data_IF_906717603680
#
_entry.id   IF_906717603680
#
_cell.length_a   1.000
_cell.length_b   1.000
_cell.length_c   1.000
_cell.angle_alpha   90.00
_cell.angle_beta   90.00
_cell.angle_gamma   90.00
#
_symmetry.space_group_name_H-M   'P 1'
#
loop_
_entity.id
_entity.type
_entity.pdbx_description
1 polymer ?
#
# COMPACT_ATOMS: atom_id res chain seq x y z
N UNK A 1 23.76 9.99 -6.01
CA UNK A 1 22.85 9.67 -4.63
C UNK A 1 22.35 7.93 -5.11
N UNK A 2 22.00 7.46 -3.85
CA UNK A 2 21.07 6.71 -3.73
C UNK A 2 19.79 6.61 -3.81
N UNK A 3 19.34 5.50 -4.50
CA UNK A 3 17.40 5.89 -5.04
C UNK A 3 17.09 5.84 -4.00
N UNK A 4 16.23 6.40 -3.57
CA UNK A 4 14.89 6.35 -2.75
C UNK A 4 14.16 5.42 -2.67
N UNK A 5 13.81 4.81 -1.86
CA UNK A 5 13.30 2.82 -2.15
C UNK A 5 11.90 2.81 -1.32
N UNK A 6 11.20 1.84 -1.67
CA UNK A 6 9.55 1.90 -1.51
C UNK A 6 9.66 0.69 -1.03
N UNK A 7 8.82 0.24 -0.08
CA UNK A 7 8.02 -1.19 0.36
C UNK A 7 6.67 -1.01 0.02
N UNK A 8 6.17 -1.97 -0.65
CA UNK A 8 5.14 -2.04 -0.93
C UNK A 8 4.35 -3.26 0.31
N UNK A 9 2.93 -2.83 1.33
CA UNK A 9 2.61 -3.36 1.82
C UNK A 9 1.06 -3.95 1.53
N UNK A 10 0.84 -5.40 1.16
CA UNK A 10 -0.21 -5.57 0.84
C UNK A 10 -1.19 -6.55 1.58
N UNK A 11 -2.14 -6.57 2.68
CA UNK A 11 -2.77 -7.44 3.98
C UNK A 11 -3.50 -8.13 3.31
N UNK A 12 -4.21 -9.03 4.12
CA UNK A 12 -5.31 -10.10 4.03
C UNK A 12 -6.00 -10.22 2.60
N UNK A 13 -5.86 -11.58 2.45
CA UNK A 13 -6.86 -11.69 0.99
C UNK A 13 -6.46 -10.91 -0.52
N UNK A 14 -5.20 -10.31 -0.39
CA UNK A 14 -4.25 -9.58 -1.74
C UNK A 14 -4.17 -10.94 -2.37
N UNK A 15 -3.37 -11.77 -2.00
CA UNK A 15 -3.01 -12.91 -2.75
C UNK A 15 -3.89 -13.46 -3.90
N UNK A 16 -5.43 -13.72 -3.36
CA UNK A 16 -6.10 -13.91 -4.29
C UNK A 16 -6.58 -12.95 -5.68
N UNK A 17 -5.95 -11.85 -5.21
CA UNK A 17 -6.76 -11.21 -6.53
C UNK A 17 -6.27 -11.48 -8.18
N UNK A 18 -7.56 -11.21 -8.80
CA UNK A 18 -7.70 -12.05 -10.45
C UNK A 18 -8.38 -13.39 -10.11
N UNK A 19 -8.70 -13.67 -9.29
CA UNK A 19 -9.30 -15.27 -8.72
C UNK A 19 -10.81 -14.81 -7.55
N UNK A 20 -10.86 -14.15 -7.06
CA UNK A 20 -11.63 -13.00 -5.82
C UNK A 20 -12.63 -12.41 -6.37
N UNK A 21 -13.87 -12.36 -6.47
CA UNK A 21 -14.75 -11.31 -6.88
C UNK A 21 -14.10 -10.32 -7.72
N UNK A 22 -13.90 -10.81 -9.10
CA UNK A 22 -13.51 -10.14 -10.22
C UNK A 22 -13.99 -8.73 -10.93
N UNK A 23 -15.46 -8.93 -10.59
CA UNK A 23 -16.79 -7.66 -10.52
C UNK A 23 -16.19 -6.78 -9.83
N UNK A 24 -15.31 -6.88 -8.78
CA UNK A 24 -15.49 -6.02 -7.56
C UNK A 24 -13.65 -5.51 -7.86
N UNK A 25 -12.95 -6.16 -7.99
CA UNK A 25 -11.23 -6.07 -7.82
C UNK A 25 -10.53 -5.69 -8.70
N UNK A 26 -11.46 -6.43 -9.69
CA UNK A 26 -10.78 -7.14 -11.12
C UNK A 26 -9.53 -8.09 -11.21
N UNK A 27 -9.31 -8.45 -12.90
CA UNK A 27 -8.83 -9.87 -12.96
C UNK A 27 -7.13 -10.28 -13.26
N UNK A 28 -6.58 -9.01 -12.67
CA UNK A 28 -5.83 -8.64 -12.25
C UNK A 28 -4.66 -9.39 -11.33
N UNK A 29 -3.73 -10.60 -11.21
CA UNK A 29 -3.47 -11.34 -10.26
C UNK A 29 -2.20 -10.07 -9.45
N UNK A 30 -1.77 -10.58 -8.28
CA UNK A 30 -1.32 -9.72 -6.96
C UNK A 30 0.57 -9.57 -7.61
N UNK A 31 1.10 -10.69 -8.47
CA UNK A 31 1.95 -10.49 -9.01
C UNK A 31 1.65 -9.62 -10.16
N UNK A 32 1.06 -9.66 -11.51
CA UNK A 32 0.81 -8.96 -12.24
C UNK A 32 0.84 -7.38 -11.90
N UNK A 33 0.50 -7.35 -10.82
CA UNK A 33 0.14 -6.08 -10.25
C UNK A 33 1.57 -5.71 -9.68
N UNK A 34 2.21 -6.49 -8.87
CA UNK A 34 3.74 -6.37 -8.39
C UNK A 34 4.53 -5.55 -9.54
N UNK A 35 5.00 -6.52 -10.77
CA UNK A 35 5.06 -6.02 -11.72
C UNK A 35 4.96 -4.93 -12.65
N UNK A 36 3.86 -4.78 -12.85
CA UNK A 36 3.50 -2.89 -12.92
C UNK A 36 4.40 -1.90 -12.05
N UNK A 37 3.89 -2.13 -10.50
CA UNK A 37 4.69 -0.88 -9.49
C UNK A 37 5.93 -0.84 -9.83
N UNK A 38 6.59 -2.33 -10.01
CA UNK A 38 8.48 -2.26 -10.32
C UNK A 38 8.49 -1.76 -11.47
N UNK A 39 7.90 -1.72 -12.68
CA UNK A 39 7.84 -1.47 -14.14
C UNK A 39 8.14 0.32 -13.69
N UNK A 40 6.73 0.78 -13.23
CA UNK A 40 6.97 2.48 -12.64
C UNK A 40 7.95 2.95 -12.04
N UNK A 41 8.02 2.33 -10.91
CA UNK A 41 9.20 2.78 -10.32
C UNK A 41 10.61 2.80 -10.87
N UNK A 42 10.87 1.73 -11.70
CA UNK A 42 12.14 2.08 -12.38
C UNK A 42 11.71 3.45 -13.28
N UNK A 43 10.46 3.80 -14.04
CA UNK A 43 10.47 5.16 -14.71
C UNK A 43 10.84 6.16 -13.78
N UNK A 44 10.17 6.15 -12.61
CA UNK A 44 10.30 7.28 -11.99
C UNK A 44 11.65 7.61 -10.95
N UNK A 45 12.43 6.49 -11.18
CA UNK A 45 14.23 6.66 -10.22
C UNK A 45 14.11 6.11 -8.90
N UNK A 46 12.85 5.19 -8.72
CA UNK A 46 12.63 4.78 -7.54
C UNK A 46 13.12 3.40 -7.15
N UNK A 47 13.05 2.86 -6.12
CA UNK A 47 13.75 1.47 -5.90
C UNK A 47 12.59 0.76 -5.21
N UNK A 48 11.92 -0.22 -5.39
CA UNK A 48 10.91 -1.23 -4.94
C UNK A 48 11.51 -2.00 -4.15
N UNK A 49 11.85 -1.98 -2.57
CA UNK A 49 12.92 -3.06 -1.99
C UNK A 49 11.87 -4.20 -1.43
N UNK A 50 10.78 -3.97 -1.46
CA UNK A 50 10.01 -5.78 -1.77
C UNK A 50 8.15 -5.28 -1.87
N UNK A 51 7.90 -6.33 -2.40
CA UNK A 51 6.34 -5.99 -3.14
C UNK A 51 5.71 -7.34 -1.72
N UNK A 52 5.47 -7.23 -0.37
CA UNK A 52 5.54 -7.99 0.63
C UNK A 52 3.73 -7.91 0.71
N UNK A 53 3.36 -9.13 0.83
CA UNK A 53 1.84 -9.73 1.29
C UNK A 53 1.82 -10.68 2.22
N UNK A 54 0.57 -10.61 3.02
CA UNK A 54 0.25 -11.76 4.09
C UNK A 54 -1.05 -11.32 4.39
N UNK A 55 -1.46 -12.71 4.90
CA UNK A 55 -3.17 -12.60 5.48
C UNK A 55 -2.57 -12.23 7.21
N UNK A 56 -1.49 -11.93 7.70
CA UNK A 56 -0.83 -11.98 9.15
C UNK A 56 -0.78 -10.85 9.64
N UNK A 57 -1.51 -10.03 10.33
CA UNK A 57 -0.87 -9.03 11.07
C UNK A 57 0.08 -8.90 11.34
N UNK A 58 0.77 -9.45 12.33
CA UNK A 58 1.97 -9.68 13.02
C UNK A 58 3.16 -9.30 11.57
N UNK A 59 2.61 -10.35 10.67
CA UNK A 59 3.82 -10.63 9.65
C UNK A 59 4.27 -9.09 9.44
N UNK A 60 3.12 -8.58 8.71
CA UNK A 60 3.02 -7.04 8.03
C UNK A 60 3.85 -5.96 9.25
N UNK A 61 3.37 -6.03 10.37
CA UNK A 61 4.14 -5.19 11.40
C UNK A 61 5.40 -5.59 11.51
N UNK A 62 6.15 -6.98 11.57
CA UNK A 62 7.28 -7.43 11.36
C UNK A 62 8.79 -6.89 9.89
N UNK A 63 7.66 -6.59 8.88
CA UNK A 63 8.14 -6.42 7.74
C UNK A 63 8.44 -4.79 8.05
N UNK A 64 7.54 -3.86 8.43
CA UNK A 64 7.41 -2.86 8.84
C UNK A 64 8.64 -2.11 9.60
N UNK A 65 9.26 -3.36 10.45
CA UNK A 65 9.86 -3.02 11.92
C UNK A 65 11.15 -3.54 11.04
N UNK A 66 11.37 -3.74 10.04
CA UNK A 66 12.53 -4.01 9.40
C UNK A 66 13.25 -2.60 8.82
N UNK A 67 12.77 -1.89 8.72
CA UNK A 67 13.22 -0.07 8.04
C UNK A 67 13.95 0.03 6.93
N UNK A 68 13.86 -0.65 6.36
CA UNK A 68 14.54 -0.83 5.14
C UNK A 68 14.06 -0.26 4.11
N UNK A 69 13.43 0.77 4.14
CA UNK A 69 12.98 1.74 3.03
C UNK A 69 12.96 3.16 3.47
N UNK A 70 12.40 4.16 2.19
CA UNK A 70 12.08 5.74 2.66
C UNK A 70 10.72 5.59 2.57
N UNK A 71 10.16 4.67 2.19
CA UNK A 71 8.43 5.14 2.27
C UNK A 71 7.88 4.03 2.18
N UNK A 72 6.23 3.99 2.47
CA UNK A 72 5.69 2.68 2.11
C UNK A 72 4.06 3.25 1.33
N UNK A 73 4.33 1.91 0.58
CA UNK A 73 2.61 1.90 -0.27
C UNK A 73 1.80 1.01 0.62
N UNK A 74 0.76 1.09 1.41
CA UNK A 74 0.24 0.24 2.25
C UNK A 74 -1.59 -0.02 1.66
N UNK A 75 -1.49 -1.16 1.19
CA UNK A 75 -2.84 -1.76 1.06
C UNK A 75 -3.74 -2.81 2.06
N UNK A 76 -4.22 -2.41 3.28
CA UNK A 76 -3.92 -3.34 3.98
C UNK A 76 -5.20 -4.38 4.18
N UNK A 77 -5.38 -4.07 3.52
CA UNK A 77 -7.40 -4.75 3.21
C UNK A 77 -7.84 -4.51 4.26
N UNK A 78 -8.47 -5.70 4.51
CA UNK A 78 -9.47 -5.26 5.94
C UNK A 78 -9.15 -5.13 6.78
N UNK A 79 -7.68 -5.59 7.45
CA UNK A 79 -7.05 -4.79 8.59
C UNK A 79 -7.46 -3.23 8.54
N UNK A 80 -7.31 -2.45 7.77
CA UNK A 80 -7.63 -0.66 7.46
C UNK A 80 -8.94 -0.60 8.55
N UNK A 81 -9.63 -1.64 8.91
CA UNK A 81 -11.12 -1.16 9.43
C UNK A 81 -10.60 -1.98 11.21
N UNK A 82 -9.87 -2.20 11.42
CA UNK A 82 -9.80 -3.33 12.62
C UNK A 82 -8.43 -3.11 13.60
N UNK A 83 -7.60 -2.81 12.16
CA UNK A 83 -5.89 -3.14 13.06
C UNK A 83 -5.62 -1.54 13.56
N UNK A 84 -5.69 -1.66 15.05
CA UNK A 84 -5.19 -0.23 15.68
C UNK A 84 -3.43 -0.75 15.93
N UNK A 85 -2.85 -2.35 16.00
CA UNK A 85 -1.84 -2.55 15.89
C UNK A 85 -0.72 -1.74 15.00
N UNK A 86 -1.65 -2.09 13.70
CA UNK A 86 -0.67 -1.77 12.28
C UNK A 86 -0.53 -0.30 12.16
N UNK A 87 -1.80 0.53 12.51
CA UNK A 87 -1.47 1.68 12.70
C UNK A 87 -0.46 2.34 13.86
N UNK A 88 -0.32 1.65 14.86
CA UNK A 88 0.88 2.35 15.55
C UNK A 88 2.29 1.84 14.96
N UNK A 89 2.20 0.27 14.78
CA UNK A 89 3.68 0.36 13.60
C UNK A 89 3.83 1.35 12.56
N UNK A 90 2.53 1.51 11.82
CA UNK A 90 3.43 2.61 11.08
C UNK A 90 3.97 3.91 11.49
N UNK A 91 2.94 4.62 12.51
CA UNK A 91 4.04 5.60 13.42
C UNK A 91 5.03 5.03 14.04
N UNK A 92 5.11 4.14 14.54
CA UNK A 92 6.46 3.79 14.80
C UNK A 92 7.47 4.10 14.32
N UNK A 93 7.56 3.05 12.85
CA UNK A 93 8.59 3.34 12.06
C UNK A 93 8.55 4.83 11.67
N UNK A 94 7.92 5.60 11.52
CA UNK A 94 7.86 7.29 11.33
C UNK A 94 8.64 7.38 9.95
N UNK A 95 7.89 6.39 8.87
CA UNK A 95 8.43 7.02 7.58
C UNK A 95 6.92 7.12 6.76
N UNK A 96 6.78 8.09 5.73
CA UNK A 96 5.41 8.37 5.08
C UNK A 96 5.37 7.13 4.17
N UNK A 97 4.14 7.29 4.41
CA UNK A 97 3.09 6.10 3.53
C UNK A 97 2.22 6.46 2.93
N UNK A 98 1.44 5.64 1.94
CA UNK A 98 0.64 6.57 0.97
C UNK A 98 -0.67 5.16 1.07
N UNK A 99 -1.67 5.00 1.64
CA UNK A 99 -3.04 4.50 1.25
C UNK A 99 -3.56 4.25 0.26
N UNK A 100 -4.12 2.68 0.09
CA UNK A 100 -4.10 2.78 -1.17
C UNK A 100 -4.98 1.49 -0.91
N UNK A 101 -6.43 1.80 -1.83
CA UNK A 101 -7.68 0.88 -1.82
C UNK A 101 -7.98 0.64 -3.20
N UNK A 102 -8.49 -0.28 -3.82
CA UNK A 102 -9.02 -0.93 -5.03
C UNK A 102 -10.35 -0.85 -5.37
N UNK A 103 -10.85 -0.12 -4.50
CA UNK A 103 -12.28 -0.02 -4.56
C UNK A 103 -12.53 1.12 -3.23
N UNK A 104 -13.51 1.90 -3.36
CA UNK A 104 -14.12 2.56 -2.25
C UNK A 104 -14.61 1.73 -1.31
N UNK A 105 -14.33 1.60 -0.03
CA UNK A 105 -15.06 0.66 1.47
C UNK A 105 -16.09 1.38 1.60
N UNK A 106 -16.22 2.50 1.57
CA UNK A 106 -17.30 3.49 2.51
C UNK A 106 -18.62 2.87 1.32
N UNK A 107 -18.42 2.89 0.38
CA UNK A 107 -19.68 2.43 -0.34
C UNK A 107 -19.89 0.89 -0.09
N UNK A 108 -19.58 -0.30 0.68
CA UNK A 108 -19.90 -1.44 1.11
C UNK A 108 -20.60 -1.00 2.33
N UNK A 109 -20.23 -2.04 3.12
CA UNK A 109 -20.97 -2.38 4.36
C UNK A 109 -20.52 -1.21 5.52
N UNK A 110 -21.38 -0.89 6.32
CA UNK A 110 -20.83 0.28 7.27
C UNK A 110 -20.05 0.05 8.08
N UNK A 111 -19.54 -1.18 8.39
CA UNK A 111 -18.15 -0.98 9.25
C UNK A 111 -16.52 -0.81 8.51
N UNK A 112 -17.13 -0.61 7.34
CA UNK A 112 -16.30 -0.53 6.32
C UNK A 112 -15.60 1.07 6.21
N UNK A 113 -16.42 2.15 6.92
CA UNK A 113 -16.13 3.75 7.11
C UNK A 113 -15.04 3.64 8.13
N UNK A 114 -14.90 2.70 9.14
CA UNK A 114 -13.84 3.01 9.81
C UNK A 114 -12.39 3.22 9.57
N UNK A 115 -11.62 3.46 9.35
CA UNK A 115 -10.65 4.00 9.12
C UNK A 115 -9.21 3.90 9.46
N UNK A 116 -8.28 3.20 9.92
CA UNK A 116 -7.50 3.50 11.26
C UNK A 116 -6.09 3.99 10.41
N UNK A 117 -6.18 3.98 9.28
CA UNK A 117 -4.23 4.66 8.70
C UNK A 117 -4.56 5.75 7.91
N UNK A 118 -5.89 6.11 7.30
CA UNK A 118 -5.94 7.87 6.53
C UNK A 118 -5.37 8.72 6.77
N UNK A 119 -5.65 9.08 8.55
CA UNK A 119 -5.54 10.29 9.27
C UNK A 119 -3.90 10.00 9.22
N UNK A 120 -2.92 9.08 9.45
CA UNK A 120 -1.83 9.37 9.61
C UNK A 120 -0.96 8.64 7.84
N UNK A 121 -1.82 8.60 7.08
CA UNK A 121 -1.00 8.34 5.85
C UNK A 121 -0.95 10.00 5.20
N UNK A 122 -0.24 10.27 4.46
CA UNK A 122 0.36 11.60 3.62
C UNK A 122 -0.54 11.55 2.76
N UNK A 123 -1.35 9.94 2.04
CA UNK A 123 -2.48 10.70 1.39
C UNK A 123 -2.91 9.22 0.65
N UNK A 124 -4.49 9.06 0.45
CA UNK A 124 -4.77 7.79 0.81
C UNK A 124 -5.55 8.04 -1.19
N UNK A 125 -5.42 6.65 -1.65
CA UNK A 125 -6.36 6.91 -3.15
C UNK A 125 -7.04 5.56 -2.96
N UNK A 126 -8.04 6.25 -3.08
CA UNK A 126 -9.55 4.82 -2.96
C UNK A 126 -10.43 4.87 -3.83
N UNK A 127 -10.54 3.54 -4.50
CA UNK A 127 -11.61 3.61 -5.40
C UNK A 127 -10.93 3.50 -7.52
N UNK A 128 -9.75 3.74 -7.16
CA UNK A 128 -9.23 4.04 -8.57
C UNK A 128 -8.57 2.82 -9.23
N UNK A 129 -8.74 1.45 -8.97
CA UNK A 129 -8.16 -0.02 -9.03
C UNK A 129 -7.27 0.21 -8.91
N UNK A 130 -6.29 -0.70 -9.51
CA UNK A 130 -5.10 -0.99 -9.89
C UNK A 130 -4.14 0.09 -9.95
N UNK A 131 -4.43 1.16 -10.60
CA UNK A 131 -3.79 2.60 -10.95
C UNK A 131 -3.25 3.07 -9.99
N UNK A 132 -3.92 2.97 -8.48
CA UNK A 132 -3.86 3.64 -7.69
C UNK A 132 -2.61 3.32 -6.84
N UNK A 133 -1.82 2.34 -7.00
CA UNK A 133 -0.85 1.84 -6.57
C UNK A 133 0.40 2.46 -7.43
N UNK A 134 0.12 2.76 -9.17
CA UNK A 134 0.98 3.51 -9.81
C UNK A 134 0.88 5.09 -8.99
N UNK A 135 0.26 5.65 -9.03
CA UNK A 135 -0.77 6.62 -8.44
C UNK A 135 0.33 7.37 -7.08
N UNK A 136 0.29 6.29 -6.70
CA UNK A 136 0.92 6.03 -5.44
C UNK A 136 2.59 6.53 -5.12
N UNK A 137 2.96 5.78 -6.09
CA UNK A 137 4.68 5.75 -6.86
C UNK A 137 4.98 7.39 -7.45
N UNK A 138 4.12 7.85 -8.24
CA UNK A 138 4.26 9.47 -8.83
C UNK A 138 4.14 10.23 -7.47
N UNK A 139 3.44 10.24 -6.36
CA UNK A 139 3.13 10.81 -5.09
C UNK A 139 4.34 10.99 -4.50
N UNK A 140 4.95 9.87 -4.04
CA UNK A 140 6.06 9.77 -3.34
C UNK A 140 7.32 9.98 -3.98
N UNK A 141 7.19 9.72 -6.10
CA UNK A 141 8.27 10.23 -6.46
C UNK A 141 8.40 12.14 -6.49
N UNK A 142 7.31 12.78 -6.29
CA UNK A 142 7.30 14.03 -6.34
C UNK A 142 7.75 14.40 -4.93
N UNK A 143 7.07 13.97 -4.12
CA UNK A 143 7.37 13.76 -2.67
C UNK A 143 8.74 14.24 -1.91
N UNK A 144 9.93 13.38 -2.50
CA UNK A 144 11.10 13.34 -2.29
C UNK A 144 11.87 14.26 -3.41
N UNK A 145 11.35 14.87 -4.49
CA UNK A 145 11.65 15.46 -5.15
C UNK A 145 11.92 17.28 -4.07
N UNK A 146 10.42 17.43 -3.65
CA UNK A 146 10.46 18.48 -3.44
C UNK A 146 10.76 18.65 -1.83
N UNK A 147 11.78 17.54 -1.09
CA UNK A 147 12.20 17.43 0.16
C UNK A 147 13.98 16.98 -0.42
N UNK A 148 14.58 17.13 -1.20
CA UNK A 148 15.92 17.38 -1.80
C UNK A 148 17.05 18.01 -1.92
#
# INVERSE_FOLDING_TARGET
MAQQTVVVLNGPNLNLLGTREPQIYGRQTLDEIHGQIRARAGELGLEIVDCFQSNHEGALIDRLHEKDFDAAIVNAGGLTHTSVSLRDALLAVNRPFVEVHLTDPSTREPFRKVNFLADVAIASIVGHGVRGYTEALELLAERFKRRA
#
